data_IF_501139018300
#
_entry.id   IF_501139018300
#
_cell.length_a   1.000
_cell.length_b   1.000
_cell.length_c   1.000
_cell.angle_alpha   90.00
_cell.angle_beta   90.00
_cell.angle_gamma   90.00
#
_symmetry.space_group_name_H-M   'P 1'
#
loop_
_entity.id
_entity.type
_entity.pdbx_description
1 polymer ?
#
# COMPACT_ATOMS: atom_id res chain seq x y z
N UNK A 1 29.03 -28.50 41.60
CA UNK A 1 29.90 -28.70 42.11
C UNK A 1 30.10 -27.33 42.95
N UNK A 2 30.03 -27.34 44.48
CA UNK A 2 30.28 -26.30 45.61
C UNK A 2 31.71 -26.56 45.80
N UNK A 3 32.12 -25.05 45.25
CA UNK A 3 33.66 -24.80 45.76
C UNK A 3 33.70 -23.86 46.69
N UNK A 4 34.68 -24.73 47.64
CA UNK A 4 35.01 -25.16 49.55
C UNK A 4 36.02 -23.34 49.50
N UNK A 5 35.30 -22.82 49.68
CA UNK A 5 36.26 -21.12 49.93
C UNK A 5 36.88 -21.05 50.94
N UNK A 6 36.80 -22.36 51.91
CA UNK A 6 37.88 -22.37 53.17
C UNK A 6 39.14 -22.53 53.09
N UNK A 7 40.09 -22.94 51.86
CA UNK A 7 41.48 -23.41 51.62
C UNK A 7 42.23 -22.46 51.18
N UNK A 8 42.13 -21.05 51.01
CA UNK A 8 43.10 -19.93 50.48
C UNK A 8 44.13 -19.33 51.28
N UNK A 9 44.54 -20.39 52.19
CA UNK A 9 45.65 -19.89 53.05
C UNK A 9 47.08 -20.22 52.37
N UNK A 10 46.87 -21.39 51.25
CA UNK A 10 48.15 -22.52 51.07
C UNK A 10 48.47 -21.91 49.53
N UNK A 11 48.46 -20.74 49.59
CA UNK A 11 48.87 -20.23 48.02
C UNK A 11 49.97 -19.77 47.90
N UNK A 12 51.14 -20.11 47.27
CA UNK A 12 52.92 -19.77 47.76
C UNK A 12 52.54 -18.54 46.56
N UNK A 13 52.26 -16.72 47.17
CA UNK A 13 52.20 -15.71 46.26
C UNK A 13 53.89 -15.44 45.64
N UNK A 14 54.69 -15.79 46.39
CA UNK A 14 56.39 -15.64 45.98
C UNK A 14 57.19 -15.22 44.24
N UNK A 15 56.19 -16.29 43.10
CA UNK A 15 57.02 -16.05 42.43
C UNK A 15 56.37 -15.30 41.19
N UNK A 16 55.91 -14.48 41.11
CA UNK A 16 55.67 -13.95 39.90
C UNK A 16 55.34 -11.88 39.93
N UNK A 17 55.41 -11.45 41.53
CA UNK A 17 55.03 -9.88 42.07
C UNK A 17 54.20 -9.48 41.50
N UNK A 18 52.91 -9.93 41.73
CA UNK A 18 51.51 -9.57 42.46
C UNK A 18 50.76 -9.44 43.32
N UNK A 19 50.85 -7.81 43.15
CA UNK A 19 50.55 -7.20 44.75
C UNK A 19 48.78 -7.22 45.27
N UNK A 20 48.46 -7.21 45.97
CA UNK A 20 47.56 -7.24 46.99
C UNK A 20 46.18 -6.60 46.35
N UNK A 21 46.69 -5.65 46.00
CA UNK A 21 45.94 -3.92 44.95
C UNK A 21 45.35 -4.60 43.53
N UNK A 22 46.05 -6.08 43.77
CA UNK A 22 45.87 -6.50 42.29
C UNK A 22 45.07 -7.73 42.00
N UNK A 23 45.12 -8.75 42.88
CA UNK A 23 44.27 -9.67 43.65
C UNK A 23 43.31 -9.53 44.23
N UNK A 24 42.74 -7.89 44.48
CA UNK A 24 41.45 -7.87 45.02
C UNK A 24 40.79 -6.82 43.48
N UNK A 25 41.50 -6.48 42.89
CA UNK A 25 40.97 -6.45 41.26
C UNK A 25 40.29 -6.89 40.85
N UNK A 26 40.78 -8.71 40.70
CA UNK A 26 40.53 -9.53 40.12
C UNK A 26 39.62 -10.46 41.27
N UNK A 27 38.99 -10.50 42.38
CA UNK A 27 38.04 -10.62 43.10
C UNK A 27 36.73 -10.08 43.05
N UNK A 28 36.62 -8.43 42.53
CA UNK A 28 35.71 -7.76 42.20
C UNK A 28 34.83 -8.02 40.83
N UNK A 29 36.22 -8.17 39.54
CA UNK A 29 35.53 -8.59 38.31
C UNK A 29 35.11 -9.48 38.15
N UNK A 30 35.15 -10.45 38.66
CA UNK A 30 35.05 -12.20 38.15
C UNK A 30 33.65 -12.13 38.89
N UNK A 31 33.26 -11.88 40.18
CA UNK A 31 31.77 -12.15 39.99
C UNK A 31 30.62 -10.45 40.06
N UNK A 32 31.55 -9.67 38.98
CA UNK A 32 30.88 -8.75 37.98
C UNK A 32 30.59 -9.76 36.26
N UNK A 33 31.61 -9.81 35.62
CA UNK A 33 31.23 -10.55 34.88
C UNK A 33 30.38 -11.88 35.01
N UNK A 34 30.50 -12.31 35.90
CA UNK A 34 29.31 -13.57 35.60
C UNK A 34 28.04 -13.02 35.94
N UNK A 35 27.72 -12.18 36.52
CA UNK A 35 26.45 -11.52 36.97
C UNK A 35 26.15 -10.75 35.16
N UNK A 36 26.92 -10.44 34.58
CA UNK A 36 26.70 -10.12 33.30
C UNK A 36 26.38 -11.22 32.20
N UNK A 37 27.43 -11.96 32.59
CA UNK A 37 27.35 -13.46 31.68
C UNK A 37 25.68 -13.60 31.89
N UNK A 38 25.38 -14.09 33.39
CA UNK A 38 24.15 -14.64 33.40
C UNK A 38 23.13 -13.60 33.07
N UNK A 39 22.82 -12.57 33.05
CA UNK A 39 21.86 -11.28 32.51
C UNK A 39 21.76 -11.64 31.22
N UNK A 40 22.65 -11.74 30.07
CA UNK A 40 22.45 -12.58 28.84
C UNK A 40 22.38 -13.33 28.66
N UNK A 41 22.50 -14.54 29.49
CA UNK A 41 21.85 -15.77 29.49
C UNK A 41 20.27 -15.63 29.75
N UNK A 42 19.57 -14.43 30.34
CA UNK A 42 18.51 -14.65 30.83
C UNK A 42 17.59 -14.01 29.41
N UNK A 43 18.93 -12.86 29.38
CA UNK A 43 17.76 -11.84 28.06
C UNK A 43 18.08 -12.99 27.21
N UNK A 44 18.67 -13.76 26.41
CA UNK A 44 19.10 -14.84 25.54
C UNK A 44 17.78 -16.00 25.71
N UNK A 45 17.75 -16.12 26.58
CA UNK A 45 16.35 -16.98 27.13
C UNK A 45 15.28 -16.52 27.18
N UNK A 46 15.03 -14.74 27.60
CA UNK A 46 13.98 -14.94 27.60
C UNK A 46 13.46 -14.23 25.89
N UNK A 47 14.45 -14.29 25.29
CA UNK A 47 14.58 -14.11 23.38
C UNK A 47 14.33 -14.76 22.64
N UNK A 48 15.14 -16.07 23.47
CA UNK A 48 14.25 -17.38 22.67
C UNK A 48 12.78 -18.26 22.86
N UNK A 49 12.89 -17.51 24.31
CA UNK A 49 10.89 -17.80 24.72
C UNK A 49 9.98 -17.03 24.18
N UNK A 50 10.46 -15.97 23.53
CA UNK A 50 9.84 -14.91 22.85
C UNK A 50 9.56 -15.60 21.52
N UNK A 51 10.72 -16.06 20.79
CA UNK A 51 10.51 -16.52 19.68
C UNK A 51 10.32 -17.68 19.52
N UNK A 52 10.25 -18.23 20.71
CA UNK A 52 9.68 -19.79 21.02
C UNK A 52 8.44 -19.88 21.03
N UNK A 53 7.46 -19.33 20.99
CA UNK A 53 5.79 -19.04 21.01
C UNK A 53 5.74 -18.82 19.64
N UNK A 54 6.17 -18.54 18.69
CA UNK A 54 6.23 -18.17 17.51
C UNK A 54 5.93 -19.12 16.27
N UNK A 55 6.46 -20.42 16.22
CA UNK A 55 5.78 -21.18 15.57
C UNK A 55 5.09 -21.38 15.68
N UNK A 56 3.42 -20.76 15.05
CA UNK A 56 2.68 -21.18 14.78
C UNK A 56 2.71 -22.06 13.73
N UNK A 57 2.19 -23.28 13.57
CA UNK A 57 2.29 -24.27 12.12
C UNK A 57 1.75 -23.56 11.00
N UNK A 58 2.63 -23.54 10.24
CA UNK A 58 2.30 -23.45 8.71
C UNK A 58 1.12 -24.26 8.33
N UNK A 59 -0.39 -24.03 8.49
CA UNK A 59 -0.87 -24.94 7.77
C UNK A 59 -0.87 -24.83 6.67
N UNK A 60 -0.42 -26.18 5.96
CA UNK A 60 -0.55 -26.00 4.50
C UNK A 60 -1.99 -25.48 3.72
N UNK A 61 -2.10 -24.21 2.84
CA UNK A 61 -2.78 -24.13 2.39
C UNK A 61 -3.39 -25.30 1.09
N UNK A 62 -4.91 -26.27 1.38
CA UNK A 62 -5.39 -27.26 0.23
C UNK A 62 -5.44 -26.64 -1.21
N UNK A 63 -4.73 -26.94 -1.95
CA UNK A 63 -4.42 -26.92 -3.13
C UNK A 63 -5.40 -26.30 -4.47
N UNK A 64 -6.83 -27.22 -3.94
CA UNK A 64 -8.30 -26.97 -4.76
C UNK A 64 -9.45 -26.44 -4.08
N UNK A 65 -9.26 -25.30 -3.94
CA UNK A 65 -10.15 -24.13 -3.67
C UNK A 65 -10.53 -23.61 -5.01
N UNK A 66 -11.86 -23.36 -5.68
CA UNK A 66 -11.94 -23.05 -6.85
C UNK A 66 -11.61 -21.83 -6.80
N UNK A 67 -11.39 -20.98 -8.16
CA UNK A 67 -11.51 -19.87 -8.85
C UNK A 67 -12.03 -18.93 -8.27
N UNK A 68 -11.47 -18.00 -7.06
CA UNK A 68 -11.73 -17.29 -6.30
C UNK A 68 -10.25 -16.46 -5.67
N UNK A 69 -9.85 -15.61 -6.07
CA UNK A 69 -8.80 -15.22 -5.41
C UNK A 69 -7.87 -16.12 -4.08
N UNK A 70 -6.93 -17.29 -4.26
CA UNK A 70 -6.55 -17.90 -3.32
C UNK A 70 -6.32 -17.74 -2.19
N UNK A 71 -5.99 -16.10 -1.86
CA UNK A 71 -5.71 -15.82 -0.85
C UNK A 71 -6.92 -15.30 0.54
N UNK A 72 -8.07 -15.93 -0.40
CA UNK A 72 -9.54 -15.53 1.14
C UNK A 72 -9.58 -16.92 1.28
N UNK A 73 -9.29 -18.50 1.14
CA UNK A 73 -9.93 -19.92 1.49
C UNK A 73 -8.57 -20.07 2.41
N UNK A 74 -9.09 -20.79 3.83
CA UNK A 74 -8.45 -20.71 4.05
C UNK A 74 -8.48 -22.58 4.59
N UNK A 75 -9.58 -23.01 3.98
CA UNK A 75 -10.09 -24.81 4.14
C UNK A 75 -10.89 -24.70 3.68
N UNK A 76 -11.38 -25.52 2.36
CA UNK A 76 -12.48 -26.23 1.31
C UNK A 76 -12.54 -27.59 1.82
N UNK A 77 -14.15 -27.66 1.69
CA UNK A 77 -14.84 -28.94 1.94
C UNK A 77 -15.86 -28.75 0.75
N UNK A 78 -15.86 -30.41 -0.25
CA UNK A 78 -16.39 -30.28 -1.73
C UNK A 78 -16.49 -29.40 -2.34
N UNK A 79 -15.15 -28.93 -2.50
CA UNK A 79 -15.06 -27.33 -3.20
C UNK A 79 -16.09 -25.84 -3.01
N UNK A 80 -15.88 -25.83 -1.65
CA UNK A 80 -16.67 -24.61 -0.79
C UNK A 80 -15.67 -24.61 0.07
N UNK A 81 -15.79 -23.30 0.06
CA UNK A 81 -14.69 -22.22 1.62
C UNK A 81 -15.77 -22.71 2.67
N UNK A 82 -14.76 -22.95 3.71
CA UNK A 82 -15.61 -23.32 4.96
C UNK A 82 -15.04 -22.38 6.32
N UNK A 83 -13.66 -22.01 5.91
CA UNK A 83 -13.31 -21.04 6.88
C UNK A 83 -12.01 -20.23 5.57
N UNK A 84 -11.92 -19.21 6.20
CA UNK A 84 -11.67 -17.61 5.48
C UNK A 84 -10.18 -17.40 6.34
N UNK A 85 -9.12 -17.41 5.19
CA UNK A 85 -7.49 -17.10 5.75
C UNK A 85 -7.60 -15.95 6.80
N UNK A 86 -6.41 -15.90 7.28
CA UNK A 86 -6.33 -14.50 7.91
C UNK A 86 -7.06 -13.64 7.98
N UNK A 87 -7.53 -12.50 9.00
CA UNK A 87 -7.83 -11.02 8.12
C UNK A 87 -9.29 -11.11 7.07
N UNK A 88 -10.00 -12.39 7.45
CA UNK A 88 -11.21 -12.14 6.68
C UNK A 88 -12.37 -13.07 7.29
N UNK A 89 -13.57 -12.51 7.71
CA UNK A 89 -14.32 -13.32 8.52
C UNK A 89 -15.66 -14.15 7.55
N UNK A 90 -15.72 -15.06 7.79
CA UNK A 90 -16.87 -15.85 7.08
C UNK A 90 -18.05 -15.81 7.89
N UNK A 91 -18.81 -15.57 6.86
CA UNK A 91 -20.28 -14.80 7.06
C UNK A 91 -21.18 -15.35 5.62
N UNK A 92 -21.97 -16.09 6.22
CA UNK A 92 -22.61 -17.01 4.82
C UNK A 92 -22.01 -17.27 4.14
N UNK A 93 -21.45 -18.40 3.87
CA UNK A 93 -20.87 -19.12 2.57
C UNK A 93 -19.46 -18.52 2.22
N UNK A 94 -19.51 -16.95 2.17
CA UNK A 94 -18.41 -15.78 1.75
C UNK A 94 -17.44 -15.46 2.88
N UNK A 95 -15.88 -15.41 2.22
CA UNK A 95 -15.24 -14.80 2.79
C UNK A 95 -15.31 -13.22 3.12
N UNK A 96 -15.17 -12.47 3.87
CA UNK A 96 -15.43 -10.51 3.82
C UNK A 96 -14.14 -10.09 4.36
N UNK A 97 -13.54 -9.47 3.65
CA UNK A 97 -12.02 -8.35 4.76
C UNK A 97 -12.57 -8.10 5.85
N UNK A 98 -11.36 -8.26 6.70
CA UNK A 98 -11.84 -7.29 8.26
C UNK A 98 -11.09 -6.31 7.74
N UNK A 99 -10.49 -5.84 6.86
CA UNK A 99 -9.86 -4.60 6.34
C UNK A 99 -9.75 -4.05 5.66
N UNK A 100 -9.60 -2.28 5.46
CA UNK A 100 -10.11 -1.62 4.60
C UNK A 100 -9.29 -1.72 2.91
N UNK A 101 -7.55 -1.75 3.44
CA UNK A 101 -6.70 -1.84 2.28
C UNK A 101 -6.04 -2.58 2.60
N UNK A 102 -5.36 -3.46 1.57
CA UNK A 102 -3.85 -4.42 2.09
C UNK A 102 -2.88 -3.67 0.91
N UNK A 103 -1.68 -3.34 1.20
CA UNK A 103 -0.60 -2.78 0.28
C UNK A 103 0.97 -3.39 0.51
N UNK A 104 1.59 -3.81 -0.38
CA UNK A 104 2.78 -4.55 -0.76
C UNK A 104 3.51 -3.32 -1.03
N UNK A 105 4.50 -3.45 -0.07
CA UNK A 105 6.12 -3.06 -0.02
C UNK A 105 7.06 -3.68 -0.41
N UNK A 106 8.04 -3.19 -1.32
CA UNK A 106 9.01 -4.21 -1.65
C UNK A 106 10.10 -3.13 -1.36
N UNK A 107 10.89 -4.23 -0.47
CA UNK A 107 12.46 -3.58 -0.15
C UNK A 107 13.73 -3.92 -0.43
N UNK A 108 14.73 -3.40 -1.19
CA UNK A 108 15.83 -3.92 -1.51
C UNK A 108 17.06 -4.38 -1.19
N UNK A 109 17.21 -3.50 0.34
CA UNK A 109 18.12 -3.43 1.14
C UNK A 109 17.77 -3.60 2.52
N UNK A 110 18.69 -4.24 3.17
CA UNK A 110 18.89 -4.12 5.24
C UNK A 110 18.32 -3.32 5.57
N UNK A 111 17.68 -3.51 6.27
CA UNK A 111 17.22 -2.34 7.91
C UNK A 111 16.71 -0.86 6.17
N UNK A 112 15.97 -0.61 5.80
CA UNK A 112 15.38 0.38 4.79
C UNK A 112 14.02 0.45 5.85
N UNK A 113 13.98 1.83 5.23
CA UNK A 113 13.46 2.81 6.30
C UNK A 113 11.94 3.05 5.17
N UNK A 114 10.92 2.80 5.66
CA UNK A 114 9.37 2.86 5.00
C UNK A 114 8.49 3.38 5.74
N UNK A 115 7.61 4.57 5.12
CA UNK A 115 6.86 5.68 5.82
C UNK A 115 5.40 4.93 5.16
N UNK A 116 4.74 4.40 5.87
CA UNK A 116 3.87 3.57 6.00
C UNK A 116 2.47 4.82 5.74
N UNK A 117 1.91 5.53 6.19
CA UNK A 117 0.45 6.17 6.01
C UNK A 117 1.24 7.88 5.63
N UNK A 118 0.60 8.33 4.93
CA UNK A 118 1.05 10.04 4.74
C UNK A 118 0.39 10.54 6.49
N UNK A 119 1.27 11.54 6.85
CA UNK A 119 0.78 12.26 7.97
C UNK A 119 -0.51 12.69 7.84
N UNK A 120 -1.74 12.92 6.95
CA UNK A 120 -2.64 13.52 6.94
C UNK A 120 -3.82 12.27 7.39
N UNK A 121 -3.80 11.09 7.49
CA UNK A 121 -4.43 9.81 7.83
C UNK A 121 -4.67 9.38 8.76
N UNK A 122 -3.27 9.65 9.78
CA UNK A 122 -2.88 8.82 10.77
C UNK A 122 -4.06 8.53 11.86
N UNK A 123 -4.97 9.88 12.05
CA UNK A 123 -6.23 9.70 13.10
C UNK A 123 -7.27 8.94 12.61
N UNK A 124 -7.94 8.46 11.48
CA UNK A 124 -8.43 7.74 10.40
C UNK A 124 -8.07 6.54 10.79
N UNK A 125 -6.62 5.85 11.15
CA UNK A 125 -6.63 4.62 11.44
C UNK A 125 -7.13 4.15 12.70
N UNK A 126 -7.63 2.88 12.37
CA UNK A 126 -7.95 2.29 13.63
C UNK A 126 -7.18 0.74 13.96
N UNK A 127 -6.39 0.40 12.85
CA UNK A 127 -5.77 -0.71 13.13
C UNK A 127 -4.61 -0.97 11.84
N UNK A 128 -3.26 -1.32 12.37
CA UNK A 128 -2.33 -1.23 11.49
C UNK A 128 -1.53 -2.81 11.75
N UNK A 129 -1.57 -3.97 10.44
CA UNK A 129 -0.36 -4.91 11.04
C UNK A 129 0.14 -5.28 9.84
N UNK A 130 1.96 -4.77 10.09
CA UNK A 130 2.66 -5.46 8.96
C UNK A 130 3.15 -6.86 9.30
N UNK A 131 3.53 -7.63 8.10
CA UNK A 131 3.51 -9.09 8.17
C UNK A 131 3.01 -10.00 9.02
N UNK A 132 1.88 -9.63 9.81
CA UNK A 132 1.13 -10.20 10.42
C UNK A 132 1.24 -9.84 12.11
N UNK A 133 2.02 -8.99 12.12
CA UNK A 133 2.15 -8.40 13.74
C UNK A 133 1.21 -7.09 13.79
N UNK A 134 0.76 -7.26 14.18
CA UNK A 134 -0.46 -5.91 14.71
C UNK A 134 0.69 -4.72 15.72
N UNK A 135 0.70 -3.72 15.14
CA UNK A 135 0.98 -2.39 15.47
C UNK A 135 0.48 -1.78 16.48
N UNK A 136 1.37 -1.12 17.77
CA UNK A 136 0.42 -0.40 18.16
C UNK A 136 0.43 0.76 17.58
N UNK A 137 -0.69 1.40 18.32
CA UNK A 137 -0.86 2.85 17.24
C UNK A 137 -0.28 4.00 17.73
N UNK A 138 -0.11 3.84 19.18
CA UNK A 138 0.91 4.98 19.55
C UNK A 138 2.53 4.80 19.58
N UNK A 139 2.67 3.40 19.37
CA UNK A 139 4.14 3.49 18.63
C UNK A 139 4.16 3.60 17.51
N UNK A 140 3.17 3.64 16.45
CA UNK A 140 3.06 4.46 15.04
C UNK A 140 2.67 5.48 15.11
N UNK A 141 2.59 6.29 16.07
CA UNK A 141 2.20 7.76 15.83
C UNK A 141 2.94 8.40 16.44
N UNK A 142 4.44 8.08 17.59
CA UNK A 142 5.70 8.12 17.63
C UNK A 142 6.96 8.02 16.83
N UNK A 143 6.30 6.94 16.23
CA UNK A 143 7.40 6.94 14.97
C UNK A 143 7.52 7.42 13.75
N UNK A 144 6.13 8.78 13.64
CA UNK A 144 6.08 9.05 12.54
C UNK A 144 5.11 7.93 11.15
N UNK A 145 4.93 6.78 11.39
CA UNK A 145 4.64 5.79 11.01
C UNK A 145 5.74 5.22 10.30
N UNK A 146 6.84 5.66 10.81
CA UNK A 146 8.34 4.77 9.88
C UNK A 146 8.51 3.62 10.41
N UNK A 147 8.89 3.01 9.67
CA UNK A 147 9.05 1.52 10.01
C UNK A 147 10.80 1.05 9.68
N UNK A 148 11.68 -0.08 10.41
CA UNK A 148 12.76 -0.36 9.52
C UNK A 148 12.28 -1.73 9.44
N UNK A 149 12.57 -2.21 8.44
CA UNK A 149 12.68 -3.23 8.04
C UNK A 149 13.57 -4.65 7.79
N UNK A 150 13.84 -5.37 8.46
CA UNK A 150 15.20 -5.51 8.84
C UNK A 150 15.70 -6.96 7.69
N UNK A 151 14.85 -7.36 6.71
CA UNK A 151 15.42 -8.28 5.32
C UNK A 151 14.54 -7.17 3.99
N UNK A 152 15.12 -7.75 2.93
CA UNK A 152 15.51 -7.03 1.72
C UNK A 152 14.02 -8.52 1.50
N UNK A 153 12.64 -7.47 0.47
CA UNK A 153 11.69 -8.05 -0.01
C UNK A 153 10.35 -7.49 0.52
N UNK A 154 9.13 -8.38 0.06
CA UNK A 154 7.96 -8.12 -0.36
C UNK A 154 7.41 -7.77 1.45
N UNK A 155 6.81 -6.91 2.27
CA UNK A 155 6.22 -6.64 3.37
C UNK A 155 5.16 -6.27 2.92
N UNK A 156 3.85 -7.24 3.65
CA UNK A 156 2.41 -6.71 3.26
C UNK A 156 1.45 -5.91 4.82
N UNK A 157 1.32 -4.97 4.42
CA UNK A 157 0.91 -3.93 5.77
C UNK A 157 -0.85 -4.07 5.07
N UNK A 158 -1.72 -4.13 6.26
CA UNK A 158 -3.17 -4.09 6.46
C UNK A 158 -3.75 -3.06 7.19
N UNK A 159 -4.42 -2.19 6.52
CA UNK A 159 -5.00 -1.45 7.28
C UNK A 159 -6.38 -1.24 7.71
N UNK A 160 -6.74 -1.11 8.65
CA UNK A 160 -8.42 -0.91 8.76
C UNK A 160 -8.77 1.01 9.15
N UNK A 161 -9.14 1.12 8.58
CA UNK A 161 -9.95 2.73 8.65
C UNK A 161 -10.88 3.02 9.28
N UNK A 162 -11.53 4.47 10.36
CA UNK A 162 -12.53 5.04 10.20
C UNK A 162 -12.89 5.75 9.36
N UNK A 163 -13.65 5.00 7.83
CA UNK A 163 -14.14 5.43 7.02
C UNK A 163 -15.20 6.83 7.59
N UNK A 164 -16.36 6.67 8.30
CA UNK A 164 -17.17 7.74 8.87
C UNK A 164 -16.21 9.14 9.21
N UNK A 165 -15.04 9.20 9.40
CA UNK A 165 -14.33 9.81 9.85
C UNK A 165 -13.40 10.44 8.73
N UNK A 166 -13.37 10.16 8.01
CA UNK A 166 -12.52 10.65 6.77
C UNK A 166 -13.34 12.00 6.49
N UNK A 167 -12.07 12.64 5.72
CA UNK A 167 -12.17 13.77 5.33
C UNK A 167 -12.95 13.48 3.65
N UNK A 168 -13.75 15.23 3.62
CA UNK A 168 -14.45 14.87 2.07
C UNK A 168 -13.45 14.98 0.81
N UNK A 169 -11.99 15.35 1.18
CA UNK A 169 -11.22 14.67 0.12
C UNK A 169 -9.76 14.14 0.89
N UNK A 170 -9.81 13.02 -0.04
CA UNK A 170 -8.91 12.37 -0.22
C UNK A 170 -7.86 12.19 -1.48
N UNK A 171 -6.48 12.31 -0.46
CA UNK A 171 -5.33 12.54 -1.45
C UNK A 171 -4.59 11.62 -1.14
N UNK A 172 -3.18 11.61 -1.49
CA UNK A 172 -2.10 9.99 -0.89
C UNK A 172 -1.93 9.76 0.17
N UNK A 173 -2.74 8.60 0.05
CA UNK A 173 -2.68 7.79 1.55
C UNK A 173 -1.58 7.28 2.21
N UNK A 174 -0.43 6.89 1.38
CA UNK A 174 0.87 6.12 1.60
C UNK A 174 1.86 7.16 1.81
N UNK A 175 2.84 6.49 2.49
CA UNK A 175 4.50 7.24 2.22
C UNK A 175 4.88 6.22 1.45
N UNK A 176 5.94 6.18 1.34
CA UNK A 176 7.15 5.67 0.55
C UNK A 176 6.87 5.10 -1.27
N UNK A 177 6.64 6.16 -1.67
CA UNK A 177 5.03 5.61 -3.01
C UNK A 177 6.11 5.06 -4.21
N UNK A 178 6.81 5.02 -3.63
CA UNK A 178 8.33 4.53 -5.03
C UNK A 178 8.31 3.08 -4.19
N UNK A 179 8.00 2.56 -3.31
CA UNK A 179 8.24 1.15 -2.88
C UNK A 179 7.00 0.12 -3.12
N UNK A 180 5.99 1.07 -3.01
CA UNK A 180 4.99 -0.20 -3.55
C UNK A 180 4.45 -0.58 -4.47
N UNK A 181 4.69 -1.88 -4.88
CA UNK A 181 3.94 -2.63 -5.89
C UNK A 181 2.67 -2.86 -5.86
N UNK A 182 2.12 -3.17 -4.95
CA UNK A 182 0.77 -4.05 -5.17
C UNK A 182 0.09 -2.94 -3.97
N UNK A 183 -1.59 -2.79 -4.47
CA UNK A 183 -2.73 -1.61 -3.81
C UNK A 183 -4.20 -2.88 -4.13
N UNK A 184 -4.48 -3.30 -2.79
CA UNK A 184 -6.27 -3.93 -2.94
C UNK A 184 -6.81 -3.04 -1.66
N UNK A 185 -8.00 -2.16 -2.11
CA UNK A 185 -9.00 -1.82 -1.81
C UNK A 185 -10.00 -3.06 -1.42
N UNK A 186 -10.40 -3.39 -0.17
CA UNK A 186 -11.30 -3.82 0.28
C UNK A 186 -13.16 -3.49 -0.26
N UNK A 187 -14.29 -4.30 -0.02
CA UNK A 187 -15.58 -3.89 -0.27
C UNK A 187 -15.98 -2.93 0.80
N UNK A 188 -15.45 -3.03 2.39
CA UNK A 188 -15.50 -2.21 3.04
C UNK A 188 -15.14 -1.01 3.14
N UNK A 189 -13.85 -0.79 2.41
CA UNK A 189 -13.47 0.62 2.00
C UNK A 189 -14.26 1.69 1.74
N UNK A 190 -15.21 2.89 2.30
CA UNK A 190 -16.74 3.11 1.92
C UNK A 190 -16.02 4.39 2.10
N UNK A 191 -16.22 4.99 0.09
CA UNK A 191 -15.85 6.58 0.21
C UNK A 191 -17.02 6.87 -0.67
N UNK A 192 -18.31 6.72 0.20
CA UNK A 192 -19.72 7.39 -0.25
C UNK A 192 -19.53 8.88 0.59
N UNK A 193 -18.89 9.44 1.45
CA UNK A 193 -18.89 10.74 1.68
C UNK A 193 -17.83 11.75 0.96
N UNK A 194 -16.81 11.05 0.25
CA UNK A 194 -15.72 11.24 -0.38
C UNK A 194 -16.42 11.95 -1.47
N UNK A 195 -16.19 13.71 -1.90
CA UNK A 195 -16.16 14.73 -2.67
C UNK A 195 -15.01 15.13 -3.82
N UNK A 196 -13.79 14.73 -3.45
CA UNK A 196 -13.17 14.76 -4.29
C UNK A 196 -11.62 14.04 -3.84
N UNK A 197 -10.81 13.58 -4.62
CA UNK A 197 -9.41 12.35 -4.98
C UNK A 197 -8.81 12.99 -5.60
N UNK A 198 -7.30 13.82 -5.28
CA UNK A 198 -6.44 14.23 -6.12
C UNK A 198 -5.45 13.51 -5.79
N UNK A 199 -4.79 13.31 -6.64
CA UNK A 199 -3.11 12.60 -6.83
C UNK A 199 -3.09 11.31 -5.87
N UNK A 200 -4.46 10.49 -5.36
CA UNK A 200 -4.18 9.48 -4.76
C UNK A 200 -3.44 8.37 -4.69
N UNK A 201 -3.03 8.04 -5.88
CA UNK A 201 -1.69 7.39 -6.77
C UNK A 201 -0.61 8.17 -7.22
N UNK A 202 -0.40 8.74 -7.19
CA UNK A 202 0.21 9.77 -7.56
C UNK A 202 1.66 9.70 -7.55
N UNK A 203 2.81 9.07 -8.47
CA UNK A 203 3.70 8.76 -8.73
C UNK A 203 4.16 7.41 -7.77
N UNK A 204 3.21 6.41 -8.04
CA UNK A 204 2.73 4.91 -7.68
C UNK A 204 4.04 4.21 -9.29
N UNK A 205 5.22 4.32 -9.84
CA UNK A 205 5.81 3.88 -10.60
C UNK A 205 5.54 2.50 -10.67
N UNK A 206 5.83 1.78 -9.28
CA UNK A 206 5.98 -0.02 -9.83
C UNK A 206 4.56 -0.33 -10.10
N UNK A 207 3.49 0.01 -9.46
CA UNK A 207 2.33 -0.51 -9.47
C UNK A 207 1.89 -0.72 -10.92
N UNK A 208 1.46 -1.99 -11.18
CA UNK A 208 1.00 -2.45 -12.55
C UNK A 208 -0.21 -2.48 -12.72
N UNK A 209 -1.22 -2.62 -11.61
CA UNK A 209 -2.64 -2.77 -11.92
C UNK A 209 -3.26 -2.09 -10.39
N UNK A 210 -4.31 -1.55 -11.00
CA UNK A 210 -5.20 -0.71 -9.53
C UNK A 210 -6.71 -0.98 -9.98
N UNK A 211 -7.28 -1.49 -8.55
CA UNK A 211 -8.78 -2.01 -9.04
C UNK A 211 -9.67 -1.08 -7.71
N UNK A 212 -10.59 0.28 -8.38
CA UNK A 212 -10.92 1.37 -7.45
C UNK A 212 -12.52 0.80 -8.23
N UNK A 213 -12.97 0.14 -8.46
CA UNK A 213 -14.18 -0.56 -8.80
C UNK A 213 -15.31 -0.30 -8.01
N UNK A 214 -15.23 -0.45 -7.29
CA UNK A 214 -16.40 -0.71 -5.40
C UNK A 214 -16.20 1.36 -5.13
N UNK A 215 -15.30 1.79 -5.45
CA UNK A 215 -15.49 3.34 -4.99
C UNK A 215 -16.82 4.01 -5.63
N UNK A 216 -17.46 4.71 -4.56
CA UNK A 216 -18.42 5.26 -5.27
C UNK A 216 -18.00 7.00 -5.33
N UNK A 217 -18.87 7.25 -6.35
CA UNK A 217 -18.69 8.24 -7.20
C UNK A 217 -20.00 9.42 -7.20
N UNK A 218 -20.60 8.93 -6.15
CA UNK A 218 -22.12 9.91 -6.12
C UNK A 218 -21.69 11.26 -5.81
N UNK A 219 -20.97 11.28 -5.05
CA UNK A 219 -20.93 12.80 -4.39
C UNK A 219 -19.19 13.61 -5.52
N UNK A 220 -18.74 12.66 -6.16
CA UNK A 220 -17.77 12.99 -6.51
C UNK A 220 -17.72 13.98 -7.41
N UNK A 221 -16.54 15.23 -7.18
CA UNK A 221 -16.15 16.57 -7.97
C UNK A 221 -15.19 16.81 -8.52
N UNK A 222 -14.38 15.71 -8.27
CA UNK A 222 -12.48 16.09 -8.96
C UNK A 222 -12.11 15.13 -8.01
N UNK A 223 -11.29 14.14 -9.20
CA UNK A 223 -10.10 13.34 -9.89
C UNK A 223 -9.26 13.36 -10.45
N UNK A 224 -8.53 14.64 -9.71
CA UNK A 224 -7.67 15.36 -10.89
C UNK A 224 -6.16 14.63 -10.65
N UNK A 225 -5.01 14.34 -11.22
CA UNK A 225 -4.05 13.58 -11.02
C UNK A 225 -3.95 12.26 -10.38
N UNK A 226 -5.08 11.37 -10.20
CA UNK A 226 -5.44 10.02 -9.44
C UNK A 226 -4.42 9.37 -10.08
N UNK A 227 -3.75 9.23 -10.97
CA UNK A 227 -2.85 8.29 -11.19
C UNK A 227 -0.96 8.71 -12.02
N UNK A 228 -1.72 10.40 -11.72
CA UNK A 228 -0.30 10.80 -12.34
C UNK A 228 0.72 10.13 -12.46
N UNK A 229 2.28 10.22 -13.27
CA UNK A 229 3.12 9.13 -12.83
C UNK A 229 3.00 7.90 -12.54
N UNK A 230 1.84 7.02 -12.58
CA UNK A 230 2.08 6.08 -12.81
C UNK A 230 2.80 5.13 -13.55
N UNK A 231 3.99 5.35 -13.74
CA UNK A 231 4.75 4.82 -15.17
C UNK A 231 4.50 3.34 -15.56
N UNK A 232 4.78 2.30 -14.41
CA UNK A 232 4.28 1.16 -14.83
C UNK A 232 2.86 0.67 -14.87
N UNK A 233 2.08 1.39 -14.83
CA UNK A 233 0.51 1.26 -14.82
C UNK A 233 0.03 0.31 -15.47
N UNK A 234 0.04 -1.09 -16.59
CA UNK A 234 -1.02 -1.62 -17.47
C UNK A 234 -2.40 -1.35 -17.56
N UNK A 235 -3.10 -1.37 -16.49
CA UNK A 235 -4.46 -1.43 -16.81
C UNK A 235 -5.38 -0.88 -15.10
N UNK A 236 -6.46 -0.18 -15.25
CA UNK A 236 -7.15 0.31 -14.36
C UNK A 236 -8.83 -0.24 -14.15
N UNK A 237 -8.82 -0.63 -13.35
CA UNK A 237 -10.40 -1.06 -13.06
C UNK A 237 -11.15 0.11 -12.14
N UNK A 238 -11.80 0.74 -13.07
CA UNK A 238 -12.27 2.40 -13.05
C UNK A 238 -14.03 1.60 -12.01
N UNK A 239 -14.36 3.01 -11.28
CA UNK A 239 -15.95 2.80 -10.79
C UNK A 239 -16.98 2.37 -11.49
N UNK A 240 -17.92 1.77 -11.04
CA UNK A 240 -19.26 1.40 -11.76
C UNK A 240 -20.28 2.12 -11.15
N UNK A 241 -20.14 3.39 -10.61
CA UNK A 241 -21.07 4.29 -10.19
C UNK A 241 -21.29 5.78 -10.70
N UNK A 242 -22.23 6.11 -11.00
CA UNK A 242 -22.82 7.86 -11.18
C UNK A 242 -21.87 8.27 -10.72
N UNK A 243 -21.86 9.87 -11.72
CA UNK A 243 -20.35 11.00 -11.15
C UNK A 243 -21.47 11.64 -11.42
N UNK A 244 -22.61 12.69 -11.06
CA UNK A 244 -23.10 13.65 -11.73
C UNK A 244 -23.06 14.65 -11.18
N UNK A 245 -21.56 15.07 -10.25
CA UNK A 245 -21.29 16.26 -9.73
C UNK A 245 -19.46 16.19 -10.01
N UNK A 246 -19.29 15.20 -11.05
CA UNK A 246 -17.45 15.41 -11.57
C UNK A 246 -17.66 16.64 -12.12
N UNK A 247 -16.63 17.20 -12.33
CA UNK A 247 -16.27 18.77 -13.12
C UNK A 247 -14.98 18.49 -13.84
N UNK A 248 -14.00 17.95 -12.67
CA UNK A 248 -12.63 17.51 -13.30
C UNK A 248 -12.05 15.93 -13.24
N UNK A 249 -11.29 15.80 -14.76
CA UNK A 249 -10.38 14.59 -14.74
C UNK A 249 -8.77 15.17 -14.90
N UNK A 250 -8.71 16.24 -14.92
CA UNK A 250 -7.42 16.94 -15.15
C UNK A 250 -6.15 16.06 -14.77
N UNK A 251 -5.27 15.39 -15.47
CA UNK A 251 -4.09 15.07 -15.42
C UNK A 251 -3.70 13.64 -14.79
N UNK A 252 -4.86 12.91 -14.54
CA UNK A 252 -5.65 11.73 -14.54
C UNK A 252 -4.74 10.71 -14.54
N UNK A 253 -3.91 10.38 -15.86
CA UNK A 253 -3.35 9.32 -16.33
C UNK A 253 -1.96 10.23 -17.05
N UNK A 254 -2.04 11.02 -16.59
CA UNK A 254 -0.67 11.98 -17.21
C UNK A 254 0.70 11.33 -16.81
N UNK A 255 1.35 10.66 -17.81
CA UNK A 255 2.68 9.83 -17.52
C UNK A 255 2.36 8.33 -17.06
N UNK A 256 1.14 7.93 -17.45
CA UNK A 256 1.22 6.58 -17.26
C UNK A 256 1.65 5.98 -18.52
N UNK A 257 3.07 6.18 -18.48
CA UNK A 257 3.55 5.17 -19.73
C UNK A 257 3.31 3.84 -20.38
N UNK A 258 2.96 2.83 -19.43
CA UNK A 258 3.01 1.29 -19.47
C UNK A 258 1.38 1.00 -19.89
N UNK A 259 0.51 2.72 -19.77
CA UNK A 259 -0.89 2.17 -20.05
C UNK A 259 -1.66 1.72 -21.60
N UNK A 260 -1.83 0.29 -21.41
CA UNK A 260 -2.34 0.25 -23.58
C UNK A 260 -3.65 0.84 -23.96
N UNK A 261 -4.66 0.81 -22.69
CA UNK A 261 -6.01 0.56 -23.37
C UNK A 261 -6.57 1.31 -21.97
N UNK A 262 -7.99 1.89 -22.01
CA UNK A 262 -8.47 2.45 -20.75
C UNK A 262 -10.09 2.34 -21.36
N UNK A 263 -10.55 2.13 -20.23
CA UNK A 263 -12.36 2.16 -20.79
C UNK A 263 -13.16 2.49 -19.70
N UNK A 264 -13.90 3.33 -19.79
CA UNK A 264 -14.94 4.18 -18.90
C UNK A 264 -16.18 2.73 -18.87
N UNK A 265 -16.71 2.62 -17.97
CA UNK A 265 -17.97 1.49 -17.05
C UNK A 265 -18.85 2.31 -17.78
N UNK A 266 -20.10 0.72 -18.38
CA UNK A 266 -21.07 0.95 -18.45
C UNK A 266 -22.42 2.23 -16.94
N UNK A 267 -21.93 1.61 -16.04
CA UNK A 267 -22.52 2.23 -15.13
C UNK A 267 -21.82 3.81 -14.51
N UNK A 268 -20.99 4.21 -15.24
CA UNK A 268 -20.11 5.91 -15.24
C UNK A 268 -21.18 6.43 -16.14
N UNK A 269 -22.50 6.20 -16.07
CA UNK A 269 -23.02 6.98 -17.00
C UNK A 269 -23.38 8.61 -16.15
N UNK A 270 -21.76 8.83 -16.19
CA UNK A 270 -21.85 10.16 -15.66
C UNK A 270 -22.76 11.13 -16.85
N UNK A 271 -23.23 11.71 -15.48
CA UNK A 271 -23.98 12.76 -15.92
C UNK A 271 -22.84 13.79 -16.36
N UNK A 272 -22.10 14.08 -17.26
CA UNK A 272 -21.46 14.49 -17.63
C UNK A 272 -21.68 16.27 -18.15
N UNK A 273 -22.85 16.31 -17.84
CA UNK A 273 -23.46 18.23 -17.68
C UNK A 273 -22.41 18.96 -16.67
N UNK A 274 -21.78 18.46 -15.73
CA UNK A 274 -20.91 18.94 -14.77
C UNK A 274 -19.28 18.86 -15.43
N UNK A 275 -19.09 18.08 -16.23
CA UNK A 275 -17.43 17.69 -16.79
C UNK A 275 -17.38 18.92 -17.46
N UNK A 276 -16.06 19.72 -17.38
CA UNK A 276 -15.37 20.83 -17.94
C UNK A 276 -13.92 20.69 -18.23
N UNK A 277 -13.34 20.02 -17.86
CA UNK A 277 -11.54 20.06 -17.39
C UNK A 277 -10.93 18.63 -17.56
N UNK A 278 -10.54 18.13 -18.77
CA UNK A 278 -9.70 17.04 -19.42
C UNK A 278 -8.42 17.22 -19.70
N UNK A 279 -8.05 18.32 -19.49
CA UNK A 279 -6.29 18.85 -19.37
C UNK A 279 -5.14 18.25 -19.28
N UNK A 280 -4.51 18.16 -19.73
CA UNK A 280 -3.38 16.60 -19.91
C UNK A 280 -4.06 15.32 -19.56
N UNK A 281 -5.45 15.00 -19.75
CA UNK A 281 -5.86 14.17 -18.95
C UNK A 281 -4.59 12.05 -19.33
N UNK A 282 -4.30 12.37 -20.63
CA UNK A 282 -3.42 11.35 -20.87
C UNK A 282 -2.12 11.42 -21.42
N UNK A 283 -1.88 12.48 -20.90
CA UNK A 283 -0.45 13.22 -21.83
C UNK A 283 0.26 12.31 -21.59
N UNK A 284 1.73 12.00 -22.04
CA UNK A 284 2.57 11.06 -22.31
C UNK A 284 2.17 9.70 -21.81
N UNK A 285 0.90 9.35 -22.23
CA UNK A 285 0.77 7.88 -22.08
C UNK A 285 1.23 7.07 -23.46
N UNK A 286 2.55 6.90 -23.07
CA UNK A 286 3.50 6.53 -24.67
C UNK A 286 2.79 4.87 -25.26
N UNK A 287 2.74 4.15 -24.20
CA UNK A 287 1.67 2.64 -25.05
C UNK A 287 0.51 2.68 -24.99
N UNK A 288 -0.21 3.78 -24.78
CA UNK A 288 -1.97 3.89 -25.30
C UNK A 288 -1.88 3.97 -27.02
N UNK A 289 -2.62 2.93 -27.05
CA UNK A 289 -3.11 2.72 -28.19
C UNK A 289 -4.85 2.82 -28.65
N UNK A 290 -5.76 2.81 -27.70
CA UNK A 290 -7.37 2.54 -28.02
C UNK A 290 -8.09 3.42 -26.44
N UNK A 291 -8.70 4.08 -26.52
CA UNK A 291 -9.55 4.95 -25.68
C UNK A 291 -11.35 4.56 -25.65
N UNK A 292 -11.77 3.78 -25.11
CA UNK A 292 -12.81 4.13 -25.36
C UNK A 292 -14.13 4.88 -24.45
N UNK A 293 -14.57 5.94 -25.22
CA UNK A 293 -15.29 6.93 -24.60
C UNK A 293 -16.59 6.86 -24.54
N UNK A 294 -17.39 5.55 -25.23
CA UNK A 294 -18.48 5.44 -25.40
C UNK A 294 -19.29 5.77 -24.18
N UNK A 295 -18.93 5.71 -22.88
CA UNK A 295 -20.20 6.07 -21.77
C UNK A 295 -19.76 7.02 -20.75
N UNK A 296 -18.91 8.05 -21.28
CA UNK A 296 -18.45 9.30 -21.06
C UNK A 296 -19.03 10.36 -21.68
N UNK A 297 -20.50 11.14 -21.91
CA UNK A 297 -20.72 11.64 -22.01
C UNK A 297 -20.34 13.12 -22.00
N UNK A 298 -19.73 14.26 -22.74
CA UNK A 298 -18.75 15.04 -23.19
C UNK A 298 -19.67 16.42 -23.79
N UNK A 299 -21.03 16.87 -23.39
CA UNK A 299 -21.81 17.89 -23.38
C UNK A 299 -21.27 19.16 -23.53
N UNK A 300 -20.26 19.21 -22.78
CA UNK A 300 -20.21 21.08 -21.74
C UNK A 300 -18.65 20.85 -20.92
N UNK A 301 -17.74 20.06 -21.98
CA UNK A 301 -16.59 19.88 -21.88
C UNK A 301 -15.93 21.29 -22.52
N UNK A 302 -14.58 21.97 -21.60
CA UNK A 302 -13.96 23.15 -22.61
C UNK A 302 -12.98 23.53 -22.27
N UNK A 303 -11.92 22.03 -22.21
CA UNK A 303 -10.39 22.33 -21.57
C UNK A 303 -10.34 20.75 -21.66
N UNK A 304 -9.40 20.48 -23.29
CA UNK A 304 -8.70 19.71 -23.51
C UNK A 304 -7.28 19.86 -23.87
N UNK A 305 -6.98 21.12 -22.97
CA UNK A 305 -4.97 21.61 -23.69
C UNK A 305 -4.67 20.11 -23.51
N UNK A 306 -3.33 19.63 -23.75
CA UNK A 306 -2.15 18.55 -24.08
C UNK A 306 -3.28 17.42 -23.37
N UNK A 307 -4.19 16.72 -23.72
CA UNK A 307 -4.85 15.90 -23.26
C UNK A 307 -4.50 14.84 -23.88
N UNK A 308 -4.46 14.41 -24.74
CA UNK A 308 -3.60 13.22 -25.55
C UNK A 308 -1.82 13.90 -26.18
N UNK A 309 -1.51 14.41 -25.70
CA UNK A 309 0.02 14.72 -25.70
C UNK A 309 0.89 13.69 -25.55
N UNK A 310 1.94 13.56 -26.35
CA UNK A 310 3.05 12.16 -26.56
C UNK A 310 2.39 11.06 -26.34
N UNK A 311 0.89 10.94 -26.91
CA UNK A 311 0.29 9.46 -27.37
C UNK A 311 1.21 8.96 -28.71
N UNK A 312 2.37 8.57 -28.84
CA UNK A 312 2.74 8.33 -29.75
C UNK A 312 2.38 6.90 -30.55
N UNK A 313 1.72 6.24 -29.55
CA UNK A 313 1.40 4.38 -29.89
C UNK A 313 -0.10 5.00 -30.58
N UNK A 314 -0.95 6.15 -30.26
CA UNK A 314 -2.35 5.88 -30.04
C UNK A 314 -2.71 6.52 -31.83
N UNK A 315 -3.45 4.82 -32.50
CA UNK A 315 -3.79 4.62 -33.92
C UNK A 315 -4.71 5.51 -34.18
N UNK A 316 -6.02 5.06 -33.37
CA UNK A 316 -7.20 5.71 -33.61
C UNK A 316 -7.94 6.56 -32.18
N UNK A 317 -9.25 7.18 -32.46
CA UNK A 317 -9.63 7.80 -31.54
C UNK A 317 -10.82 8.23 -32.17
N UNK A 318 -12.09 7.89 -31.34
CA UNK A 318 -13.42 8.33 -31.31
C UNK A 318 -13.92 9.37 -30.16
N UNK A 319 -14.18 10.85 -30.56
CA UNK A 319 -14.37 11.77 -30.41
C UNK A 319 -16.06 12.15 -30.58
N UNK A 320 -16.65 11.54 -30.85
CA UNK A 320 -18.08 11.92 -31.66
C UNK A 320 -18.76 11.77 -30.73
N UNK A 321 -18.72 12.01 -29.39
CA UNK A 321 -19.07 12.14 -28.08
C UNK A 321 -19.24 13.53 -27.69
N UNK A 322 -18.06 14.51 -28.20
CA UNK A 322 -17.65 15.53 -27.47
C UNK A 322 -18.54 16.24 -28.46
N UNK A 323 -19.22 16.89 -27.69
CA UNK A 323 -19.82 18.34 -28.72
C UNK A 323 -19.75 19.58 -27.69
N UNK A 324 -18.62 20.40 -28.27
CA UNK A 324 -18.37 21.82 -27.54
C UNK A 324 -18.60 22.79 -29.04
N UNK A 325 -18.75 23.94 -28.11
CA UNK A 325 -19.17 25.36 -29.03
C UNK A 325 -17.71 26.21 -28.70
N UNK A 326 -16.53 26.33 -27.77
CA UNK A 326 -15.59 26.56 -26.95
C UNK A 326 -14.24 26.20 -26.55
N UNK A 327 -13.98 24.77 -27.32
CA UNK A 327 -13.26 24.07 -26.85
C UNK A 327 -11.69 24.79 -26.76
N UNK A 328 -10.83 24.73 -25.87
CA UNK A 328 -9.53 24.58 -25.41
C UNK A 328 -9.00 23.24 -25.95
N UNK A 329 -7.68 23.29 -27.08
CA UNK A 329 -7.49 22.28 -28.04
C UNK A 329 -6.08 22.66 -28.17
N UNK A 330 -5.12 23.52 -27.60
CA UNK A 330 -4.12 23.97 -27.55
C UNK A 330 -3.12 22.48 -27.09
N UNK A 331 -2.52 22.34 -28.33
CA UNK A 331 -1.69 20.79 -28.56
C UNK A 331 -2.21 19.24 -27.91
N UNK A 332 -3.40 19.48 -27.78
CA UNK A 332 -4.30 18.48 -27.82
C UNK A 332 -3.61 16.71 -28.28
N UNK A 333 -3.33 17.11 -29.69
CA UNK A 333 -2.51 15.98 -30.32
C UNK A 333 -1.17 16.11 -30.56
N UNK A 334 -0.37 16.88 -29.95
CA UNK A 334 0.69 17.00 -30.14
C UNK A 334 1.74 15.92 -29.72
N UNK A 335 2.29 15.58 -31.11
CA UNK A 335 3.61 14.16 -31.39
C UNK A 335 2.51 12.82 -30.55
N UNK A 336 1.09 12.75 -31.14
CA UNK A 336 0.51 11.61 -31.51
C UNK A 336 1.16 11.24 -32.85
N UNK A 337 2.07 10.41 -33.06
CA UNK A 337 3.10 10.39 -34.28
C UNK A 337 1.75 9.18 -35.07
N UNK A 338 1.33 8.51 -34.55
CA UNK A 338 0.48 7.26 -35.53
C UNK A 338 -0.71 7.24 -35.40
N UNK A 339 -1.41 8.68 -35.03
CA UNK A 339 -2.72 8.64 -35.38
C UNK A 339 -3.24 9.09 -36.78
N UNK A 340 -4.26 8.11 -37.36
CA UNK A 340 -4.68 8.37 -38.44
C UNK A 340 -5.63 9.07 -38.40
#
# INVERSE_FOLDING_TARGET
MDLDFNNLDDIDIDKEGITKSKLNKYIIIIPTISIIISMFIIIASFYYLIKGDYKKEKKEIPKNCIEGDDDLCSRCEDDKCVSCNYKYAFVNGTCIPEFSFKVIYETTEINETITIVDNMYKYNIKEIELDKEVIDKSEAEESDFKFILEEPGNHTVYFTFDTEKMDKIMVSLFGSVDKIIYIHFSKNFNTENITQMVGLFFEYKKVKYIDISNFNLEKMTQMDNIFYGCSSLTSVKLPNSSAPFLKSLKYMFTNCESLTSISFSKGMNYSTENLKELEGMFSGCKSLTSINFSYLKTYNISNTIDMFKDCISLTSLDLSNFTTTDLKMDNMFLNCTKLT
#
